data_IF_107336272930
#
_entry.id   IF_107336272930
#
_cell.length_a   1.000
_cell.length_b   1.000
_cell.length_c   1.000
_cell.angle_alpha   90.00
_cell.angle_beta   90.00
_cell.angle_gamma   90.00
#
_symmetry.space_group_name_H-M   'P 1'
#
loop_
_entity.id
_entity.type
_entity.pdbx_description
1 polymer ?
#
# COMPACT_ATOMS: atom_id res chain seq x y z
N UNK A 1 3.53 8.67 -12.86
CA UNK A 1 3.70 7.77 -12.51
C UNK A 1 2.97 6.61 -13.03
N UNK A 2 2.88 5.38 -13.13
CA UNK A 2 1.71 4.46 -14.13
C UNK A 2 1.47 3.90 -12.82
N UNK A 3 0.52 2.72 -12.78
CA UNK A 3 0.37 1.89 -11.62
C UNK A 3 1.46 0.81 -11.50
N UNK A 4 2.24 0.55 -12.52
CA UNK A 4 3.01 -0.54 -12.42
C UNK A 4 4.58 0.46 -11.43
N UNK A 5 4.78 1.42 -11.68
CA UNK A 5 5.74 2.04 -11.11
C UNK A 5 5.35 2.74 -9.30
N UNK A 6 3.88 3.05 -9.15
CA UNK A 6 3.50 3.18 -8.03
C UNK A 6 3.52 1.50 -7.58
N UNK A 7 3.11 0.70 -7.35
CA UNK A 7 3.12 -0.61 -7.49
C UNK A 7 4.70 -0.98 -6.60
N UNK A 8 5.61 -0.89 -7.62
CA UNK A 8 7.06 -0.79 -7.11
C UNK A 8 7.70 -0.06 -6.10
N UNK A 9 7.34 1.01 -6.23
CA UNK A 9 7.72 2.14 -5.11
C UNK A 9 7.02 2.22 -3.67
N UNK A 10 5.92 1.89 -3.49
CA UNK A 10 5.22 0.88 -2.54
C UNK A 10 5.67 -0.67 -1.79
N UNK A 11 5.99 -1.26 -3.13
CA UNK A 11 6.70 -2.35 -2.49
C UNK A 11 8.46 -1.74 -2.15
N UNK A 12 8.87 -0.96 -2.00
CA UNK A 12 9.96 -0.33 -1.69
C UNK A 12 10.00 0.28 -0.37
N UNK A 13 9.11 1.29 0.18
CA UNK A 13 8.79 1.55 1.42
C UNK A 13 8.39 0.46 2.00
N UNK A 14 7.34 -0.34 1.78
CA UNK A 14 7.18 -1.86 2.56
C UNK A 14 8.09 -2.68 2.96
N UNK A 15 9.53 -2.66 2.20
CA UNK A 15 10.56 -3.40 2.89
C UNK A 15 11.27 -2.73 3.41
N UNK A 16 11.28 -1.26 3.38
CA UNK A 16 11.64 -0.22 4.34
C UNK A 16 11.07 -0.08 6.01
N UNK A 17 9.94 -1.04 5.71
CA UNK A 17 8.94 -0.94 7.21
C UNK A 17 7.97 0.77 6.60
N UNK A 18 8.21 1.25 6.31
CA UNK A 18 7.51 2.44 5.31
C UNK A 18 5.72 2.24 5.63
N UNK A 19 5.35 1.67 6.32
CA UNK A 19 3.96 1.11 5.51
C UNK A 19 3.35 2.10 5.54
N UNK A 20 3.58 3.19 5.86
CA UNK A 20 2.43 4.54 5.47
C UNK A 20 3.09 4.82 4.04
N UNK A 21 3.65 5.33 3.43
CA UNK A 21 4.24 5.69 1.97
C UNK A 21 4.07 4.53 0.99
N UNK A 22 3.91 3.58 1.59
CA UNK A 22 4.07 2.15 1.23
C UNK A 22 2.45 2.02 0.62
N UNK A 23 1.14 2.13 1.97
CA UNK A 23 -0.04 2.23 1.21
C UNK A 23 -0.49 3.74 0.32
N UNK A 24 0.17 4.80 1.11
CA UNK A 24 -0.27 5.62 -0.12
C UNK A 24 0.35 5.42 -1.44
N UNK A 25 0.87 4.89 -1.81
CA UNK A 25 1.56 4.22 -3.25
C UNK A 25 0.48 3.26 -3.80
N UNK A 26 -0.15 2.34 -3.03
CA UNK A 26 -0.34 1.44 -3.61
C UNK A 26 -2.26 2.11 -3.81
N UNK A 27 -2.38 2.89 -3.11
CA UNK A 27 -3.79 3.65 -3.42
C UNK A 27 -4.24 4.50 -4.67
N UNK A 28 -2.34 4.80 -5.21
CA UNK A 28 -1.82 5.87 -6.22
C UNK A 28 -2.00 4.91 -7.29
N UNK A 29 -1.64 3.93 -7.40
CA UNK A 29 -1.82 2.36 -8.31
C UNK A 29 -2.97 2.03 -8.12
N UNK A 30 -3.84 1.59 -7.70
CA UNK A 30 -5.16 1.39 -7.65
C UNK A 30 -6.33 2.30 -8.17
N UNK A 31 -5.90 3.60 -8.33
CA UNK A 31 -6.74 4.63 -8.46
C UNK A 31 -6.78 4.97 -9.70
N UNK A 32 -5.32 4.57 -10.27
CA UNK A 32 -4.60 4.44 -12.17
C UNK A 32 -5.35 3.19 -12.51
N UNK A 33 -5.05 1.95 -12.12
CA UNK A 33 -5.47 0.75 -12.60
C UNK A 33 -5.89 -0.28 -11.71
N UNK A 34 -7.38 -0.48 -10.97
CA UNK A 34 -8.35 -1.15 -10.53
C UNK A 34 -7.36 -2.80 -10.35
N UNK A 35 -6.93 -3.06 -11.51
CA UNK A 35 -7.29 -4.44 -11.56
C UNK A 35 -5.44 -4.24 -11.20
N UNK A 36 -4.38 -3.45 -10.78
CA UNK A 36 -3.42 -3.67 -11.00
C UNK A 36 -2.88 -4.72 -9.03
N UNK A 37 -1.37 -5.36 -9.14
CA UNK A 37 -1.45 -6.10 -8.40
C UNK A 37 -1.11 -5.01 -6.88
N UNK A 38 -1.15 -3.66 -6.61
CA UNK A 38 -1.05 -2.68 -5.72
C UNK A 38 -2.59 -3.33 -4.82
N UNK A 39 -3.73 -3.70 -5.17
CA UNK A 39 -5.25 -3.85 -4.39
C UNK A 39 -4.46 -5.26 -3.29
N UNK A 40 -4.20 -6.29 -4.25
CA UNK A 40 -3.51 -7.52 -2.81
C UNK A 40 -2.64 -6.84 -2.07
N UNK A 41 -1.62 -6.11 -2.54
CA UNK A 41 -0.54 -5.87 -1.64
C UNK A 41 -1.55 -4.82 -0.56
N UNK A 42 -2.09 -3.79 -0.98
CA UNK A 42 -2.57 -2.77 0.20
C UNK A 42 -3.78 -3.81 1.12
N UNK A 43 -4.41 -4.56 0.87
CA UNK A 43 -5.12 -5.65 1.19
C UNK A 43 -3.98 -6.10 2.47
N UNK A 44 -2.97 -6.62 1.75
CA UNK A 44 -1.80 -7.65 3.37
C UNK A 44 -1.86 -7.01 3.86
N UNK A 45 -1.16 -5.10 3.52
CA UNK A 45 -0.77 -4.54 4.60
C UNK A 45 -2.25 -4.07 5.94
N UNK A 46 -3.14 -3.65 5.10
CA UNK A 46 -4.41 -3.57 5.92
C UNK A 46 -4.59 -4.62 7.01
N UNK A 47 -4.35 -5.75 6.47
CA UNK A 47 -4.33 -7.36 7.50
C UNK A 47 -3.39 -7.00 8.14
N UNK A 48 -2.35 -6.68 8.01
CA UNK A 48 -0.87 -6.80 9.03
C UNK A 48 -0.78 -5.61 10.34
N UNK A 49 -1.64 -4.54 9.70
CA UNK A 49 -1.95 -3.12 10.44
C UNK A 49 -2.89 -3.33 11.49
N UNK A 50 -4.11 -3.78 10.72
CA UNK A 50 -5.38 -4.55 11.29
C UNK A 50 -4.68 -5.04 12.59
N UNK A 51 -3.86 -6.35 12.57
CA UNK A 51 -3.65 -7.23 13.46
C UNK A 51 -2.54 -6.51 14.89
N UNK A 52 -1.62 -5.50 14.62
CA UNK A 52 -0.27 -5.00 15.02
C UNK A 52 -0.96 -3.74 16.00
N UNK A 53 -2.10 -3.14 15.07
CA UNK A 53 -2.31 -1.33 15.47
C UNK A 53 -3.79 -1.41 14.64
N UNK A 54 -4.48 -1.34 15.70
CA UNK A 54 -6.20 -1.38 15.35
C UNK A 54 -6.66 0.36 14.95
N UNK A 55 -5.42 1.17 15.62
CA UNK A 55 -5.87 2.71 15.57
C UNK A 55 -4.98 2.97 14.21
N UNK A 56 -4.20 2.47 13.22
CA UNK A 56 -3.06 3.22 12.55
C UNK A 56 -4.12 3.84 11.37
N UNK A 57 -5.53 3.70 11.18
CA UNK A 57 -6.17 4.50 10.13
C UNK A 57 -7.12 6.04 10.74
N UNK A 58 -6.41 6.36 12.60
CA UNK A 58 -6.99 7.17 12.85
C UNK A 58 -5.78 8.70 12.99
N UNK A 59 -6.78 9.53 12.37
CA UNK A 59 -5.90 11.13 11.97
C UNK A 59 -5.14 11.76 12.75
#
# INVERSE_FOLDING_TARGET
>A
MTAQEYYLQGNAYRKQGDYKHALDCYMEAIALDPDSPAVVAKEMLDNILGFYCKDYYNP
#
